data_IF_603982379384
#
_entry.id   IF_603982379384
#
_cell.length_a   1.000
_cell.length_b   1.000
_cell.length_c   1.000
_cell.angle_alpha   90.00
_cell.angle_beta   90.00
_cell.angle_gamma   90.00
#
_symmetry.space_group_name_H-M   'P 1'
#
loop_
_entity.id
_entity.type
_entity.pdbx_description
1 polymer ?
#
# COMPACT_ATOMS: atom_id res chain seq x y z
N UNK A 1 -30.62 -18.02 -27.24
CA UNK A 1 -29.85 -17.29 -26.66
C UNK A 1 -28.73 -18.26 -25.67
N UNK A 2 -27.12 -18.17 -26.10
CA UNK A 2 -26.08 -19.11 -25.00
C UNK A 2 -26.21 -17.87 -23.53
N UNK A 3 -26.33 -17.97 -22.73
CA UNK A 3 -26.43 -17.79 -20.89
C UNK A 3 -25.11 -17.78 -20.47
N UNK A 4 -24.72 -16.84 -21.07
CA UNK A 4 -23.34 -16.84 -20.30
C UNK A 4 -23.13 -16.96 -18.82
N UNK A 5 -22.96 -17.57 -17.90
CA UNK A 5 -22.78 -17.69 -16.53
C UNK A 5 -21.65 -16.97 -16.58
N UNK A 6 -21.20 -16.07 -15.20
CA UNK A 6 -20.60 -14.94 -14.86
C UNK A 6 -19.25 -15.90 -13.93
N UNK A 7 -19.83 -16.74 -13.31
CA UNK A 7 -18.87 -17.97 -13.07
C UNK A 7 -18.03 -19.12 -13.92
N UNK A 8 -18.27 -18.39 -15.41
CA UNK A 8 -17.59 -19.08 -16.59
C UNK A 8 -16.72 -18.52 -16.82
N UNK A 9 -16.78 -17.30 -16.65
CA UNK A 9 -15.48 -16.02 -16.14
C UNK A 9 -14.20 -16.66 -15.83
N UNK A 10 -13.20 -16.07 -16.00
CA UNK A 10 -12.09 -15.95 -15.01
C UNK A 10 -11.72 -15.27 -13.70
N UNK A 11 -13.05 -15.10 -13.60
CA UNK A 11 -13.62 -13.44 -12.04
C UNK A 11 -14.48 -14.08 -11.04
N UNK A 12 -14.71 -15.42 -11.23
CA UNK A 12 -15.74 -16.60 -10.28
C UNK A 12 -14.94 -16.10 -8.39
N UNK A 13 -14.00 -15.37 -8.39
CA UNK A 13 -13.58 -15.78 -6.87
C UNK A 13 -13.25 -14.23 -6.80
N UNK A 14 -13.91 -13.63 -7.44
CA UNK A 14 -13.74 -11.68 -7.55
C UNK A 14 -14.45 -11.37 -5.85
N UNK A 15 -14.05 -10.92 -5.10
CA UNK A 15 -14.47 -10.37 -3.85
C UNK A 15 -14.53 -11.53 -2.87
N UNK A 16 -13.86 -12.77 -3.34
CA UNK A 16 -14.17 -14.31 -2.01
C UNK A 16 -13.33 -13.51 -1.08
N UNK A 17 -13.06 -14.62 0.25
CA UNK A 17 -12.42 -14.41 1.34
C UNK A 17 -10.58 -15.02 0.78
N UNK A 18 -10.76 -15.54 -0.24
CA UNK A 18 -9.67 -15.98 -0.44
C UNK A 18 -8.42 -15.10 -1.57
N UNK A 19 -9.15 -14.41 -2.37
CA UNK A 19 -8.43 -12.90 -2.75
C UNK A 19 -8.56 -11.88 -1.83
N UNK A 20 -8.95 -11.85 -0.93
CA UNK A 20 -8.51 -10.48 0.35
C UNK A 20 -7.52 -11.38 1.04
N UNK A 21 -7.52 -12.93 1.21
CA UNK A 21 -6.35 -13.33 1.77
C UNK A 21 -5.20 -12.95 1.38
N UNK A 22 -4.77 -13.08 -0.29
CA UNK A 22 -4.04 -13.22 -1.13
C UNK A 22 -3.45 -11.94 -1.47
N UNK A 23 -3.91 -10.86 -1.32
CA UNK A 23 -4.36 -9.62 -1.60
C UNK A 23 -3.39 -9.45 0.09
N UNK A 24 -3.74 -9.73 0.84
CA UNK A 24 -3.20 -9.33 2.46
C UNK A 24 -1.95 -9.66 2.59
N UNK A 25 -2.09 -10.93 2.21
CA UNK A 25 -0.53 -11.67 2.24
C UNK A 25 0.48 -11.06 1.19
N UNK A 26 0.56 -10.44 -0.10
CA UNK A 26 1.35 -9.95 -0.55
C UNK A 26 1.29 -8.58 -0.15
N UNK A 27 0.13 -7.74 0.56
CA UNK A 27 0.81 -6.52 0.95
C UNK A 27 1.38 -6.52 2.75
N UNK A 28 1.43 -7.75 3.41
CA UNK A 28 1.90 -7.75 4.07
C UNK A 28 3.88 -8.10 4.27
N UNK A 29 4.27 -8.98 2.92
CA UNK A 29 5.75 -9.19 2.62
C UNK A 29 6.29 -7.98 1.32
N UNK A 30 5.26 -7.04 1.60
CA UNK A 30 5.90 -5.74 0.61
C UNK A 30 7.00 -5.37 1.57
N UNK A 31 8.74 -5.13 1.02
CA UNK A 31 9.84 -5.15 1.57
C UNK A 31 9.93 -3.68 1.93
N UNK A 32 9.15 -2.54 0.99
CA UNK A 32 8.88 -0.96 1.36
C UNK A 32 8.15 -0.79 2.86
N UNK A 33 7.35 -1.66 3.69
CA UNK A 33 6.97 -1.79 5.63
C UNK A 33 8.37 -2.15 6.21
N UNK A 34 9.08 -2.61 5.97
CA UNK A 34 10.11 -3.08 6.63
C UNK A 34 10.47 -1.91 7.40
N UNK A 35 10.37 -1.70 8.93
CA UNK A 35 10.90 -0.80 9.93
C UNK A 35 10.13 0.44 9.60
N UNK A 36 9.21 0.87 9.26
CA UNK A 36 8.16 2.36 9.08
C UNK A 36 8.01 1.97 10.33
N UNK A 37 7.43 3.12 10.76
CA UNK A 37 6.64 3.62 12.42
C UNK A 37 7.86 3.49 13.07
N UNK A 38 8.93 3.27 13.19
CA UNK A 38 9.55 2.89 14.79
C UNK A 38 10.19 4.04 15.14
N UNK A 39 10.38 5.35 14.63
CA UNK A 39 10.86 6.62 14.71
C UNK A 39 9.86 7.65 14.28
N UNK A 40 9.63 8.92 15.19
CA UNK A 40 8.55 10.00 14.71
C UNK A 40 9.34 10.65 13.41
N UNK A 41 8.50 10.80 12.11
CA UNK A 41 9.45 11.63 11.14
C UNK A 41 8.06 11.07 10.25
N UNK A 42 8.19 11.80 9.24
CA UNK A 42 7.29 11.53 7.68
C UNK A 42 8.79 10.50 6.93
N UNK A 43 7.59 9.74 6.19
CA UNK A 43 8.23 8.79 5.44
C UNK A 43 6.92 8.98 3.89
N UNK A 44 7.75 8.72 2.62
CA UNK A 44 6.83 9.02 2.03
C UNK A 44 7.63 8.02 0.79
N UNK A 45 6.71 7.30 -0.26
CA UNK A 45 7.20 6.60 -1.50
C UNK A 45 5.79 6.87 -2.10
N UNK A 46 6.40 6.63 -3.72
CA UNK A 46 5.95 6.84 -4.92
C UNK A 46 5.72 5.79 -5.60
N UNK A 47 4.66 5.29 -6.62
CA UNK A 47 4.21 4.12 -6.62
C UNK A 47 4.82 4.22 -8.29
N UNK A 48 5.94 3.02 -8.48
CA UNK A 48 6.44 3.19 -9.88
C UNK A 48 6.51 1.90 -10.22
N UNK A 49 5.60 1.48 -11.58
CA UNK A 49 5.17 0.36 -12.48
C UNK A 49 5.08 -1.12 -11.25
N UNK A 50 3.93 -0.33 -10.51
CA UNK A 50 3.28 -1.24 -9.64
C UNK A 50 4.22 -1.61 -8.09
N UNK A 51 5.21 -0.73 -8.11
CA UNK A 51 6.08 -1.19 -7.31
C UNK A 51 5.52 -0.18 -6.08
N UNK A 52 6.06 -0.25 -4.80
CA UNK A 52 6.50 0.97 -3.47
C UNK A 52 7.58 0.91 -3.66
N UNK A 53 8.18 2.56 -4.26
CA UNK A 53 9.83 2.98 -3.90
C UNK A 53 9.80 3.74 -3.01
N UNK A 54 10.73 3.88 -2.26
CA UNK A 54 11.13 5.23 -1.34
C UNK A 54 11.37 6.51 -2.39
N UNK A 55 10.27 7.62 -1.98
CA UNK A 55 10.37 8.60 -2.22
C UNK A 55 12.23 9.76 -1.59
N UNK A 56 13.26 10.11 -2.40
CA UNK A 56 13.96 10.98 -2.06
C UNK A 56 13.77 11.96 -0.84
N UNK A 57 14.17 11.60 0.09
CA UNK A 57 13.87 13.35 1.19
C UNK A 57 14.08 14.64 0.56
N UNK A 58 14.78 15.03 -0.19
CA UNK A 58 15.51 16.31 -0.51
C UNK A 58 13.97 16.70 -1.88
N UNK A 59 13.30 15.54 -1.77
CA UNK A 59 11.96 16.17 -2.71
C UNK A 59 10.64 15.79 -2.06
N UNK A 60 11.01 15.78 -0.61
CA UNK A 60 9.85 15.11 0.33
C UNK A 60 8.88 17.46 0.03
N UNK A 61 7.77 16.76 0.03
CA UNK A 61 6.73 18.02 -0.47
C UNK A 61 6.50 18.34 -1.81
N UNK A 62 7.73 17.43 -3.18
CA UNK A 62 7.59 17.78 -4.08
C UNK A 62 6.49 16.85 -4.93
N UNK A 63 5.61 16.47 -5.52
CA UNK A 63 4.58 15.78 -6.40
C UNK A 63 4.57 16.10 -7.67
N UNK A 64 4.55 15.00 -8.64
CA UNK A 64 4.67 14.52 -9.57
C UNK A 64 3.00 14.39 -10.10
N UNK A 65 2.12 15.44 -10.87
CA UNK A 65 1.12 15.40 -10.94
C UNK A 65 0.72 13.86 -12.26
N UNK A 66 0.05 13.49 -12.11
CA UNK A 66 -0.22 11.95 -12.69
C UNK A 66 0.35 10.50 -12.12
N UNK A 67 1.01 10.68 -11.12
CA UNK A 67 2.00 9.49 -10.31
C UNK A 67 0.91 9.56 -8.73
N UNK A 68 0.88 8.41 -8.11
CA UNK A 68 0.25 8.12 -6.68
C UNK A 68 1.38 7.66 -5.69
N UNK A 69 1.22 8.40 -4.62
CA UNK A 69 1.89 8.27 -3.46
C UNK A 69 1.32 8.15 -1.92
N UNK A 70 1.65 7.54 -1.12
CA UNK A 70 1.82 7.22 0.41
C UNK A 70 2.88 8.19 1.40
N UNK A 71 2.01 8.62 1.83
CA UNK A 71 2.63 9.34 2.77
C UNK A 71 2.22 9.04 4.40
N UNK A 72 3.33 7.98 5.14
CA UNK A 72 3.57 7.67 6.51
C UNK A 72 3.57 9.20 7.47
N UNK A 73 3.09 9.54 8.05
CA UNK A 73 3.12 10.22 9.46
C UNK A 73 3.25 10.00 11.24
N UNK A 74 4.50 9.31 11.52
CA UNK A 74 4.74 9.05 12.68
C UNK A 74 5.08 10.02 13.55
N UNK A 75 4.59 10.18 14.80
CA UNK A 75 4.02 11.04 15.90
C UNK A 75 3.98 10.38 17.12
N UNK A 76 4.98 10.92 18.50
CA UNK A 76 4.79 10.32 19.63
C UNK A 76 2.98 11.16 19.98
N UNK A 77 2.05 10.84 20.68
CA UNK A 77 1.12 11.49 21.10
C UNK A 77 1.78 11.90 22.51
N UNK A 78 1.52 13.10 22.80
CA UNK A 78 2.09 13.57 24.71
C UNK A 78 1.71 12.69 25.24
N UNK A 79 0.32 11.87 25.22
CA UNK A 79 -0.24 11.21 26.64
C UNK A 79 0.16 9.40 26.18
N UNK A 80 1.30 9.36 25.76
CA UNK A 80 1.84 8.11 25.70
C UNK A 80 3.11 7.35 25.15
N UNK A 81 3.96 6.96 26.24
CA UNK A 81 5.57 6.94 26.81
C UNK A 81 5.64 5.94 25.64
N UNK A 82 5.07 5.60 25.01
CA UNK A 82 5.18 4.62 24.05
C UNK A 82 5.63 4.07 22.30
N UNK A 83 6.58 4.44 21.82
CA UNK A 83 6.51 4.14 20.38
C UNK A 83 7.18 2.25 20.16
#
# INVERSE_FOLDING_TARGET
AKQYDWKDSNLALFGSDTEKQVKKESAESEPAWKGIGQKPGVQIWRIVKFKVASWPKEDYGKFYNGDSYIVLNTYKEESSDEL
#
